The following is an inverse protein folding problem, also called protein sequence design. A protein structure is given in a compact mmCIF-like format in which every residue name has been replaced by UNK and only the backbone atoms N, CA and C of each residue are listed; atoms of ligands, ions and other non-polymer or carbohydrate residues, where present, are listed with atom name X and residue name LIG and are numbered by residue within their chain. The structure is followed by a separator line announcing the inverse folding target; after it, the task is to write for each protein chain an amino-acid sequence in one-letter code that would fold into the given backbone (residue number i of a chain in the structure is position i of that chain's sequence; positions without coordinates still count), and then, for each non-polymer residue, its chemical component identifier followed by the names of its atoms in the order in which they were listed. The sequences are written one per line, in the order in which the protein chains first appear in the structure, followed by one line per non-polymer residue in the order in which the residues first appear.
data_IF_990219138713
#
_entry.id   IF_990219138713
#
_cell.length_a   1.000
_cell.length_b   1.000
_cell.length_c   1.000
_cell.angle_alpha   90.00
_cell.angle_beta   90.00
_cell.angle_gamma   90.00
#
_symmetry.space_group_name_H-M   'P 1'
#
loop_
_entity.id
_entity.type
_entity.pdbx_description
1 polymer ?
#
# COMPACT_ATOMS: atom_id res chain seq x y z
N UNK A 1 -46.69 16.25 9.70
CA UNK A 1 -46.77 15.10 9.81
C UNK A 1 -45.73 14.50 9.07
N UNK A 2 -44.63 13.88 9.19
CA UNK A 2 -43.19 13.86 8.42
C UNK A 2 -41.91 13.45 8.79
N UNK A 3 -41.97 12.40 9.96
CA UNK A 3 -40.89 11.93 10.70
C UNK A 3 -40.30 10.78 11.23
N UNK A 4 -41.09 9.90 10.31
CA UNK A 4 -41.68 8.40 10.44
C UNK A 4 -40.79 7.68 9.46
N UNK A 5 -40.60 8.05 8.64
CA UNK A 5 -40.14 7.34 6.86
C UNK A 5 -38.40 6.74 6.80
N UNK A 6 -38.02 7.34 7.70
CA UNK A 6 -36.65 6.99 7.25
C UNK A 6 -36.06 5.64 8.41
N UNK A 7 -35.83 5.60 9.43
CA UNK A 7 -35.55 4.56 10.11
C UNK A 7 -36.17 3.71 9.87
N UNK A 8 -37.40 3.18 9.33
CA UNK A 8 -38.06 1.73 9.25
C UNK A 8 -37.41 1.82 7.41
N UNK A 9 -37.07 2.02 6.66
CA UNK A 9 -36.08 1.77 5.38
C UNK A 9 -35.20 1.14 5.80
N UNK A 10 -34.39 1.80 6.75
CA UNK A 10 -33.12 1.01 6.92
C UNK A 10 -32.59 0.14 7.94
N UNK A 11 -34.20 -0.28 8.65
CA UNK A 11 -34.09 -1.92 9.13
C UNK A 11 -34.89 -2.49 8.59
N UNK A 12 -35.68 -2.29 7.26
CA UNK A 12 -36.17 -3.72 6.46
C UNK A 12 -35.38 -3.77 5.47
N UNK A 13 -34.35 -2.83 4.76
CA UNK A 13 -32.77 -2.64 4.25
C UNK A 13 -31.93 -4.10 4.81
N UNK A 14 -31.95 -4.11 6.08
CA UNK A 14 -31.01 -5.25 6.69
C UNK A 14 -31.85 -6.05 6.82
N UNK A 15 -32.70 -6.21 7.08
CA UNK A 15 -33.93 -7.55 7.33
C UNK A 15 -33.35 -8.83 5.67
N UNK A 16 -33.69 -7.58 4.67
CA UNK A 16 -34.21 -8.37 3.59
C UNK A 16 -32.12 -8.74 2.86
N UNK A 17 -31.05 -7.70 3.12
CA UNK A 17 -29.50 -8.32 3.06
C UNK A 17 -29.45 -9.32 3.94
N UNK A 18 -30.09 -9.59 5.22
CA UNK A 18 -29.44 -10.91 6.17
C UNK A 18 -30.53 -11.74 5.88
N UNK A 19 -31.33 -12.03 5.56
CA UNK A 19 -32.33 -12.97 4.81
C UNK A 19 -32.03 -13.48 3.88
N UNK A 20 -31.47 -12.86 2.65
CA UNK A 20 -30.53 -13.07 1.15
C UNK A 20 -29.39 -13.91 2.00
N UNK A 21 -28.71 -13.68 2.87
CA UNK A 21 -27.39 -13.73 3.07
C UNK A 21 -27.12 -15.22 3.81
N UNK A 22 -28.39 -15.28 4.84
CA UNK A 22 -28.91 -16.59 4.90
C UNK A 22 -29.41 -17.53 4.30
N UNK A 23 -30.22 -17.47 3.55
CA UNK A 23 -30.58 -18.02 2.07
C UNK A 23 -29.58 -18.44 1.30
N UNK A 24 -28.48 -17.86 0.75
CA UNK A 24 -27.38 -18.27 -0.03
C UNK A 24 -26.29 -19.23 0.90
N UNK A 25 -26.18 -19.10 2.04
CA UNK A 25 -25.24 -19.89 2.62
C UNK A 25 -25.96 -20.86 3.08
N UNK A 26 -27.30 -21.27 3.03
CA UNK A 26 -27.95 -23.08 3.30
C UNK A 26 -27.37 -23.56 1.67
N UNK A 27 -26.81 -23.00 0.48
CA UNK A 27 -26.60 -23.74 -0.80
C UNK A 27 -25.03 -23.89 -0.94
N UNK A 28 -24.34 -23.42 -0.02
CA UNK A 28 -22.96 -23.81 -0.44
C UNK A 28 -22.92 -24.94 0.16
N UNK A 29 -21.54 -25.59 -0.08
CA UNK A 29 -21.17 -26.92 0.50
C UNK A 29 -20.37 -26.82 1.80
N UNK A 30 -20.29 -28.12 2.65
CA UNK A 30 -20.04 -27.40 3.77
C UNK A 30 -18.13 -27.01 3.73
N UNK A 31 -17.23 -27.20 2.95
CA UNK A 31 -15.90 -26.49 2.36
C UNK A 31 -16.14 -24.95 2.00
N UNK A 32 -17.08 -24.54 1.55
CA UNK A 32 -17.32 -23.52 1.16
C UNK A 32 -18.28 -22.70 2.38
N UNK A 33 -18.86 -23.16 3.38
CA UNK A 33 -19.59 -22.86 4.53
C UNK A 33 -18.31 -22.43 5.76
N UNK A 34 -17.37 -23.56 5.07
CA UNK A 34 -16.18 -23.29 6.36
C UNK A 34 -15.38 -22.02 5.86
N UNK A 35 -15.12 -22.14 4.33
CA UNK A 35 -14.12 -20.92 4.13
C UNK A 35 -15.00 -19.73 4.71
N UNK A 36 -16.34 -19.58 4.57
CA UNK A 36 -17.18 -18.02 4.90
C UNK A 36 -16.88 -18.33 6.28
N UNK A 37 -17.03 -18.94 7.14
CA UNK A 37 -17.19 -18.69 8.80
C UNK A 37 -15.79 -18.48 8.66
N UNK A 38 -14.83 -19.05 8.34
CA UNK A 38 -13.14 -18.51 8.64
C UNK A 38 -13.32 -16.83 7.98
N UNK A 39 -13.64 -16.43 7.35
CA UNK A 39 -13.58 -15.32 6.97
C UNK A 39 -14.08 -14.40 7.84
N UNK A 40 -12.85 -13.28 8.64
CA UNK A 40 -13.21 -12.77 9.60
C UNK A 40 -14.40 -11.19 8.99
N UNK A 41 -15.32 -10.67 9.28
CA UNK A 41 -16.04 -10.03 9.23
C UNK A 41 -15.51 -8.52 8.84
N UNK A 42 -14.97 -7.77 7.58
CA UNK A 42 -14.04 -6.70 7.50
C UNK A 42 -14.21 -5.62 7.96
N UNK A 43 -13.54 -5.43 9.06
CA UNK A 43 -14.11 -4.19 10.27
C UNK A 43 -13.97 -2.91 9.25
N UNK A 44 -15.45 -2.24 9.45
CA UNK A 44 -16.13 -1.34 8.53
C UNK A 44 -15.28 -0.10 9.57
N UNK A 45 -13.43 -0.18 8.56
CA UNK A 45 -12.97 1.46 9.19
C UNK A 45 -13.72 2.46 8.38
N UNK A 46 -14.35 3.66 9.42
CA UNK A 46 -14.90 5.05 9.02
C UNK A 46 -13.83 5.53 7.90
N UNK A 47 -14.29 4.81 6.45
CA UNK A 47 -13.69 5.34 5.46
C UNK A 47 -13.98 7.34 5.54
N UNK A 48 -12.73 8.26 5.94
CA UNK A 48 -12.96 9.24 5.50
C UNK A 48 -12.46 9.60 4.11
N UNK A 49 -14.17 10.35 3.42
CA UNK A 49 -13.94 10.72 2.13
C UNK A 49 -13.05 11.93 2.00
N UNK A 50 -12.11 11.68 0.93
CA UNK A 50 -10.98 12.30 0.61
C UNK A 50 -11.64 14.00 0.53
N UNK A 51 -11.09 15.11 0.76
CA UNK A 51 -10.83 16.36 0.19
C UNK A 51 -10.30 16.83 -0.50
N UNK A 52 -11.31 16.70 -1.60
CA UNK A 52 -11.20 16.83 -2.99
C UNK A 52 -10.73 18.55 -3.22
N UNK A 53 -11.80 19.34 -2.53
CA UNK A 53 -11.27 20.60 -2.26
C UNK A 53 -10.05 21.12 -1.41
N UNK A 54 -9.89 20.69 -1.00
CA UNK A 54 -8.51 20.92 0.36
C UNK A 54 -6.87 20.84 -1.04
N UNK A 55 -6.10 20.96 0.02
CA UNK A 55 -4.82 21.13 -0.52
C UNK A 55 -3.88 19.32 -1.07
N UNK A 56 -3.82 19.39 -2.28
CA UNK A 56 -3.20 18.40 -2.84
C UNK A 56 -2.28 17.80 -1.86
N UNK A 57 -2.43 16.33 -1.29
CA UNK A 57 -1.68 15.48 -0.40
C UNK A 57 -0.39 14.94 -1.97
N UNK A 58 0.69 15.39 -1.22
CA UNK A 58 1.92 15.15 -2.36
C UNK A 58 2.92 13.76 -1.89
N UNK A 59 2.91 12.98 -3.37
CA UNK A 59 3.87 12.16 -2.73
C UNK A 59 5.78 12.38 -2.45
N UNK A 60 5.99 12.40 -1.53
CA UNK A 60 7.27 13.06 -1.34
C UNK A 60 8.88 12.21 -1.68
N UNK A 61 8.07 10.92 -1.42
CA UNK A 61 9.07 9.58 -1.73
C UNK A 61 8.33 8.57 -2.09
N UNK A 62 9.15 7.25 -2.92
CA UNK A 62 8.17 6.31 -2.85
C UNK A 62 9.61 5.51 -2.63
N UNK A 63 9.09 4.33 -2.23
CA UNK A 63 10.27 3.38 -1.74
C UNK A 63 9.98 1.96 -2.08
N UNK A 64 10.86 0.47 -2.51
CA UNK A 64 10.28 -0.56 -2.56
C UNK A 64 11.47 -1.24 -1.34
N UNK A 65 11.08 -1.57 -0.68
CA UNK A 65 11.51 -2.42 0.69
C UNK A 65 10.93 -3.22 1.35
N UNK A 66 11.08 -4.59 0.80
CA UNK A 66 10.73 -5.82 1.36
C UNK A 66 10.64 -6.06 2.66
N UNK A 67 11.05 -5.36 3.96
CA UNK A 67 11.34 -4.83 5.18
C UNK A 67 10.11 -3.94 5.72
N UNK A 68 9.43 -3.60 4.44
CA UNK A 68 8.68 -2.27 5.02
C UNK A 68 9.09 -1.33 6.05
N UNK A 69 8.45 -0.89 7.23
CA UNK A 69 8.68 -0.09 8.44
C UNK A 69 9.63 -0.70 8.94
N UNK A 70 11.03 -0.61 8.90
CA UNK A 70 11.97 -1.83 9.75
C UNK A 70 13.00 -0.39 10.41
N UNK A 71 13.22 -1.25 12.00
CA UNK A 71 14.73 -0.35 12.35
C UNK A 71 15.17 1.34 12.14
N UNK A 72 16.30 1.85 12.17
CA UNK A 72 15.97 3.35 11.88
C UNK A 72 15.70 3.91 10.49
N UNK A 73 15.96 2.81 9.96
CA UNK A 73 15.94 3.10 7.98
C UNK A 73 14.73 3.97 7.33
N UNK A 74 13.24 3.49 8.45
CA UNK A 74 12.10 4.38 7.92
C UNK A 74 12.35 5.36 8.90
N UNK A 75 12.49 5.77 9.97
CA UNK A 75 12.68 7.26 10.14
C UNK A 75 13.79 8.11 9.85
N UNK A 76 14.98 7.21 9.34
CA UNK A 76 15.74 8.27 8.59
C UNK A 76 15.42 8.86 7.29
N UNK A 77 14.54 7.97 6.44
CA UNK A 77 14.12 8.35 5.45
C UNK A 77 12.77 9.50 5.43
N UNK A 78 11.86 9.26 6.22
CA UNK A 78 10.79 9.92 7.06
C UNK A 78 11.40 11.66 7.36
N UNK A 79 12.26 11.50 7.95
CA UNK A 79 13.00 13.12 8.32
C UNK A 79 13.37 13.30 7.17
N UNK A 80 14.44 12.89 6.13
CA UNK A 80 14.93 13.32 5.39
C UNK A 80 13.89 14.07 4.39
N UNK A 81 13.19 13.28 3.44
CA UNK A 81 11.99 13.94 3.09
C UNK A 81 11.01 14.30 3.50
N UNK A 82 10.78 14.55 4.87
CA UNK A 82 9.76 15.54 5.48
C UNK A 82 8.80 14.78 5.30
N UNK A 83 8.13 13.66 5.48
CA UNK A 83 6.70 12.90 5.34
C UNK A 83 5.95 13.00 7.02
N UNK A 84 5.28 13.53 6.38
CA UNK A 84 3.91 13.44 7.43
C UNK A 84 2.93 12.15 7.32
N UNK A 85 3.12 11.41 6.48
CA UNK A 85 2.41 9.92 6.35
C UNK A 85 2.91 9.04 6.17
N UNK A 86 3.42 8.03 6.17
CA UNK A 86 3.63 6.73 5.87
C UNK A 86 2.42 5.72 5.21
N UNK A 87 2.37 5.88 3.96
CA UNK A 87 1.50 4.88 3.61
C UNK A 87 2.43 3.31 3.02
N UNK A 88 2.01 2.21 3.39
CA UNK A 88 2.37 0.86 3.43
C UNK A 88 1.59 0.30 2.39
N UNK A 89 1.96 -0.42 1.34
CA UNK A 89 0.99 -0.54 0.22
C UNK A 89 1.56 -2.62 0.43
N UNK A 90 0.64 -3.12 1.16
CA UNK A 90 0.75 -4.97 0.79
C UNK A 90 -0.49 -5.35 1.17
N UNK A 91 -0.85 -6.47 0.42
CA UNK A 91 -1.79 -7.11 0.92
C UNK A 91 -2.23 -8.17 1.78
N UNK A 92 -0.55 -8.88 1.61
CA UNK A 92 -0.57 -9.72 2.79
C UNK A 92 -0.59 -9.65 4.13
N UNK A 93 0.34 -8.57 5.07
CA UNK A 93 0.40 -7.56 5.83
C UNK A 93 -1.60 -7.33 6.31
N UNK A 94 -1.87 -7.32 6.00
CA UNK A 94 -3.54 -7.22 6.19
C UNK A 94 -4.11 -8.27 6.48
N UNK A 95 -3.69 -9.53 6.10
CA UNK A 95 -4.22 -10.72 6.46
C UNK A 95 -3.22 -11.55 7.80
N UNK A 96 -2.24 -10.83 8.39
CA UNK A 96 -1.36 -10.99 9.43
C UNK A 96 -1.91 -10.01 10.79
N UNK A 97 -2.26 -10.16 11.20
CA UNK A 97 -2.26 -9.18 12.43
C UNK A 97 -1.22 -9.27 13.27
N UNK A 98 -0.32 -10.00 13.65
CA UNK A 98 1.30 -9.66 14.47
C UNK A 98 2.07 -8.87 13.37
N UNK A 99 2.09 -9.15 11.88
CA UNK A 99 2.65 -8.06 11.07
C UNK A 99 2.14 -6.88 10.95
N UNK A 100 1.11 -6.53 11.23
CA UNK A 100 0.48 -5.31 11.53
C UNK A 100 0.27 -4.66 12.17
N UNK A 101 0.91 -5.02 13.61
CA UNK A 101 0.78 -4.79 14.73
C UNK A 101 2.35 -4.10 14.77
N UNK A 102 3.54 -5.01 14.07
CA UNK A 102 5.11 -4.73 14.40
C UNK A 102 4.68 -3.10 13.54
N UNK A 103 4.31 -3.31 12.49
CA UNK A 103 4.37 -1.94 11.34
C UNK A 103 3.70 -0.72 12.29
N UNK A 104 2.81 -0.76 13.01
CA UNK A 104 2.41 0.27 13.74
C UNK A 104 3.24 0.74 14.82
N UNK A 105 4.18 -0.56 15.64
CA UNK A 105 4.95 0.20 16.58
C UNK A 105 6.23 0.66 16.00
N UNK A 106 6.81 0.12 14.68
CA UNK A 106 7.68 0.64 13.90
C UNK A 106 7.50 1.89 13.09
N UNK A 107 6.46 2.10 13.16
CA UNK A 107 6.15 3.56 12.65
C UNK A 107 6.52 4.80 13.12
N UNK A 108 7.78 5.83 12.62
CA UNK A 108 8.17 6.93 12.97
C UNK A 108 7.16 7.96 14.13
N UNK A 109 7.95 8.53 15.35
CA UNK A 109 6.65 9.14 16.10
C UNK A 109 6.33 9.96 15.26
N UNK A 110 5.22 11.07 15.52
CA UNK A 110 5.24 12.29 15.04
C UNK A 110 4.19 12.00 13.74
N UNK A 111 4.38 10.77 12.85
CA UNK A 111 3.93 10.67 11.25
C UNK A 111 2.41 9.64 11.52
N UNK A 112 1.79 9.93 10.63
CA UNK A 112 0.56 9.33 9.85
C UNK A 112 0.78 8.10 9.82
N UNK A 113 -0.04 7.03 9.71
CA UNK A 113 0.26 5.57 9.30
C UNK A 113 -1.03 5.52 8.18
N UNK A 114 -0.83 4.90 7.60
CA UNK A 114 -1.95 3.81 6.56
C UNK A 114 -1.62 2.70 5.76
N UNK A 115 -2.08 1.45 6.13
CA UNK A 115 -1.74 0.29 5.54
C UNK A 115 -2.66 -0.21 4.75
N UNK A 116 -2.68 -0.62 3.64
CA UNK A 116 -3.91 -0.95 2.70
C UNK A 116 -3.57 -1.77 1.61
N UNK A 117 -4.33 -2.19 0.96
CA UNK A 117 -3.94 -3.12 -0.29
C UNK A 117 -3.77 -2.16 -1.34
N UNK A 118 -2.65 -3.01 -2.17
CA UNK A 118 -2.50 -1.97 -3.73
C UNK A 118 -4.17 -1.42 -4.33
N UNK A 119 -4.96 -2.03 -4.49
CA UNK A 119 -5.96 -1.67 -5.27
C UNK A 119 -6.54 0.02 -4.07
N UNK A 120 -6.86 -0.41 -3.32
CA UNK A 120 -7.04 0.67 -2.60
C UNK A 120 -6.24 1.62 -2.44
N UNK A 121 -4.80 1.29 -2.12
CA UNK A 121 -3.52 2.59 -2.62
C UNK A 121 -3.90 3.22 -3.79
N UNK A 122 -4.26 2.55 -5.23
CA UNK A 122 -4.60 3.51 -6.51
C UNK A 122 -5.64 4.41 -5.98
N UNK A 123 -6.86 4.07 -5.50
CA UNK A 123 -8.19 4.76 -5.01
C UNK A 123 -7.98 5.73 -4.42
N UNK A 124 -6.98 5.80 -3.11
CA UNK A 124 -7.00 6.74 -2.17
C UNK A 124 -5.53 8.02 -2.93
N UNK A 125 -4.94 7.01 -3.63
CA UNK A 125 -3.59 8.71 -3.60
C UNK A 125 -3.91 8.71 -4.99
N UNK A 126 -4.45 8.58 -5.70
CA UNK A 126 -5.56 9.07 -7.05
C UNK A 126 -6.50 10.04 -6.56
N UNK A 127 -7.77 9.60 -5.30
CA UNK A 127 -8.81 10.91 -4.86
C UNK A 127 -8.19 12.30 -4.06
N UNK A 128 -6.85 12.61 -3.73
CA UNK A 128 -6.80 13.48 -2.93
C UNK A 128 -6.78 13.18 -1.53
N UNK A 129 -6.97 11.43 -1.17
CA UNK A 129 -7.61 11.19 0.01
C UNK A 129 -6.95 11.96 1.54
N UNK A 130 -5.42 12.41 1.24
CA UNK A 130 -4.27 12.64 2.28
C UNK A 130 -4.07 13.93 2.10
N UNK A 131 -5.40 15.08 1.78
CA UNK A 131 -4.65 16.76 1.43
C UNK A 131 -4.35 16.60 2.44
N UNK A 132 -3.37 18.08 1.80
CA UNK A 132 -2.19 18.56 3.04
C UNK A 132 -0.95 17.40 3.37
N UNK A 133 -1.27 15.97 3.48
CA UNK A 133 -0.68 15.34 4.12
C UNK A 133 1.07 15.30 2.96
N UNK A 134 2.29 15.41 3.44
CA UNK A 134 3.82 14.46 2.38
C UNK A 134 3.82 13.01 2.79
N UNK A 135 3.56 12.68 1.44
CA UNK A 135 3.34 10.94 1.84
C UNK A 135 4.50 10.39 0.94
N UNK A 136 5.14 9.43 2.19
CA UNK A 136 6.02 8.66 1.64
C UNK A 136 5.46 7.00 1.72
N UNK A 137 5.07 6.60 0.19
CA UNK A 137 4.70 5.39 -0.07
C UNK A 137 5.88 4.22 0.20
N UNK A 138 5.66 3.63 0.92
CA UNK A 138 6.43 1.91 0.75
C UNK A 138 5.81 0.81 0.21
N UNK A 139 6.29 -0.19 -0.82
CA UNK A 139 5.72 -1.20 -1.48
C UNK A 139 6.55 -2.07 -0.58
N UNK A 140 6.13 -3.16 -0.56
CA UNK A 140 7.00 -4.62 -0.35
C UNK A 140 8.10 -5.14 -1.37
N UNK A 141 7.82 -4.69 -2.97
CA UNK A 141 8.17 -5.11 -3.86
C UNK A 141 8.19 -4.63 -5.11
N UNK A 142 8.95 -4.83 -6.24
CA UNK A 142 8.65 -3.55 -7.47
C UNK A 142 7.52 -3.62 -8.00
N UNK A 143 7.16 -4.90 -8.32
CA UNK A 143 5.68 -5.06 -9.03
C UNK A 143 4.66 -4.26 -8.15
N UNK A 144 4.45 -4.75 -7.34
CA UNK A 144 3.13 -3.61 -6.67
C UNK A 144 3.84 -2.21 -6.78
N UNK A 145 4.89 -1.19 -7.12
CA UNK A 145 4.97 -0.09 -6.97
C UNK A 145 4.68 0.23 -8.71
N UNK A 146 5.19 -0.48 -9.78
CA UNK A 146 5.35 -0.45 -10.72
C UNK A 146 3.47 -0.80 -11.22
N UNK A 147 2.47 -1.33 -10.53
CA UNK A 147 1.34 -1.39 -10.18
C UNK A 147 0.70 -0.23 -9.95
N UNK A 148 1.13 0.45 -9.04
CA UNK A 148 0.62 2.02 -8.39
C UNK A 148 0.95 2.60 -10.00
N UNK A 149 2.04 2.89 -10.43
CA UNK A 149 2.47 3.95 -11.33
C UNK A 149 1.78 3.89 -12.70
N UNK A 150 1.57 2.00 -13.30
CA UNK A 150 0.36 1.67 -14.11
C UNK A 150 -0.83 2.32 -14.54
N UNK A 151 -1.06 2.37 -12.76
CA UNK A 151 -2.85 2.36 -12.76
C UNK A 151 -2.39 4.37 -12.20
N UNK A 152 -1.78 4.87 -12.57
CA UNK A 152 -1.85 6.47 -12.67
C UNK A 152 -1.83 7.17 -11.18
N UNK A 153 -1.09 6.52 -10.51
CA UNK A 153 -0.85 7.22 -9.25
C UNK A 153 0.78 7.89 -9.55
N UNK A 154 0.17 8.78 -9.07
CA UNK A 154 1.67 9.96 -9.43
C UNK A 154 3.00 9.82 -8.80
N UNK A 155 3.52 8.83 -9.21
CA UNK A 155 5.30 8.85 -8.73
C UNK A 155 6.61 9.28 -9.46
N UNK A 156 7.25 10.24 -9.22
CA UNK A 156 8.14 10.90 -10.42
C UNK A 156 9.76 9.95 -10.24
N UNK A 157 9.59 9.34 -8.92
CA UNK A 157 11.24 9.02 -8.19
C UNK A 157 10.59 7.89 -7.59
N UNK A 158 11.11 6.55 -8.01
CA UNK A 158 11.15 5.47 -6.80
C UNK A 158 12.90 5.10 -6.46
N UNK A 159 12.89 4.88 -4.86
CA UNK A 159 13.96 4.18 -4.93
C UNK A 159 13.90 2.64 -4.60
N UNK A 160 14.98 1.94 -4.65
CA UNK A 160 14.72 0.90 -4.64
C UNK A 160 15.54 0.03 -3.22
N UNK A 161 15.64 0.35 -2.20
CA UNK A 161 15.78 0.28 -0.76
C UNK A 161 16.79 -1.26 -0.69
N UNK A 162 15.62 -2.64 -0.65
CA UNK A 162 15.93 -3.86 -0.35
C UNK A 162 15.23 -4.56 -0.90
N UNK A 163 15.36 -5.37 -1.57
CA UNK A 163 14.42 -6.27 -2.05
C UNK A 163 15.55 -8.09 -1.86
N UNK A 164 15.13 -8.81 -1.07
CA UNK A 164 15.90 -9.91 -0.83
C UNK A 164 16.24 -10.98 -1.83
N UNK A 165 17.34 -11.05 -1.08
CA UNK A 165 17.69 -12.98 -2.54
C UNK A 165 16.51 -14.05 -2.39
N UNK A 166 15.93 -14.23 -3.78
CA UNK A 166 14.86 -15.00 -4.41
C UNK A 166 15.54 -15.33 -5.47
N UNK A 167 14.72 -16.94 -5.62
CA UNK A 167 15.46 -17.87 -6.89
C UNK A 167 14.83 -16.75 -8.11
N UNK A 168 15.94 -17.27 -8.74
CA UNK A 168 15.82 -16.55 -10.33
C UNK A 168 16.79 -15.31 -10.48
N UNK A 169 17.07 -14.92 -9.15
CA UNK A 169 17.10 -13.23 -8.72
C UNK A 169 18.88 -13.22 -8.79
N UNK A 170 19.54 -12.25 -9.72
CA UNK A 170 20.70 -12.02 -9.43
C UNK A 170 20.87 -10.39 -7.94
N UNK A 171 22.41 -10.55 -7.95
CA UNK A 171 22.48 -9.43 -6.88
C UNK A 171 22.82 -8.10 -7.89
N UNK A 172 22.58 -7.15 -7.61
CA UNK A 172 23.14 -5.81 -7.90
C UNK A 172 23.62 -4.71 -7.04
N UNK A 173 23.36 -4.86 -5.99
CA UNK A 173 23.82 -4.27 -4.83
C UNK A 173 23.63 -5.43 -3.52
N UNK A 174 24.38 -4.91 -2.35
CA UNK A 174 24.13 -5.22 -1.39
C UNK A 174 23.09 -5.95 -0.53
N UNK A 175 21.66 -4.71 -0.84
CA UNK A 175 20.58 -4.97 -0.20
C UNK A 175 19.13 -5.26 -1.79
N UNK A 176 19.69 -5.72 -2.61
CA UNK A 176 18.72 -5.65 -3.79
C UNK A 176 19.31 -6.89 -4.71
N UNK A 177 18.50 -7.64 -4.93
CA UNK A 177 19.01 -8.72 -5.94
C UNK A 177 17.18 -8.86 -6.51
N UNK A 178 17.66 -9.05 -7.98
CA UNK A 178 16.57 -8.51 -8.87
C UNK A 178 16.37 -9.96 -9.86
N UNK A 179 14.83 -9.99 -10.03
CA UNK A 179 14.94 -11.30 -11.20
C UNK A 179 14.57 -10.45 -12.72
N UNK A 180 14.60 -11.44 -13.66
CA UNK A 180 14.18 -10.62 -14.65
C UNK A 180 13.22 -9.48 -14.80
N UNK A 181 11.57 -10.21 -14.28
CA UNK A 181 11.00 -9.66 -14.45
C UNK A 181 10.43 -8.46 -13.63
N UNK A 182 11.38 -7.86 -12.65
CA UNK A 182 12.07 -6.83 -11.94
C UNK A 182 12.75 -5.87 -12.34
N UNK A 183 13.36 -6.24 -13.32
CA UNK A 183 14.34 -6.17 -14.10
C UNK A 183 13.10 -4.80 -15.58
N UNK A 184 12.43 -6.06 -16.01
CA UNK A 184 11.23 -5.31 -16.90
C UNK A 184 10.91 -4.32 -16.17
N UNK A 185 10.14 -4.70 -14.80
CA UNK A 185 9.41 -3.61 -14.34
C UNK A 185 9.95 -2.64 -14.47
N UNK A 186 11.30 -2.56 -13.91
CA UNK A 186 12.47 -1.06 -14.08
C UNK A 186 12.58 -0.61 -15.43
N UNK A 187 12.80 -1.15 -16.37
CA UNK A 187 12.60 -0.91 -17.33
C UNK A 187 11.57 -0.34 -18.03
N UNK A 188 10.24 -0.46 -17.49
CA UNK A 188 8.94 -0.03 -17.77
C UNK A 188 9.06 1.65 -17.22
N UNK A 189 8.97 1.34 -15.68
CA UNK A 189 9.13 2.71 -14.90
C UNK A 189 9.79 3.79 -15.81
N UNK A 190 11.10 3.29 -16.12
CA UNK A 190 12.02 4.56 -16.97
C UNK A 190 11.54 4.95 -18.16
N UNK A 191 11.01 3.93 -18.76
CA UNK A 191 10.99 4.24 -20.62
C UNK A 191 9.31 5.21 -20.27
N UNK A 192 8.78 5.10 -19.17
CA UNK A 192 7.37 5.80 -18.55
C UNK A 192 7.58 7.50 -18.22
N UNK A 193 9.18 7.63 -18.01
CA UNK A 193 9.65 9.10 -17.34
C UNK A 193 10.33 9.13 -15.90
N UNK A 194 10.50 7.90 -15.14
CA UNK A 194 10.02 7.01 -13.83
C UNK A 194 11.60 7.47 -13.46
N UNK A 195 12.55 8.42 -12.65
CA UNK A 195 13.35 7.91 -12.14
C UNK A 195 13.78 6.76 -11.22
N UNK A 196 14.37 5.72 -11.40
CA UNK A 196 14.45 4.47 -10.19
C UNK A 196 16.00 4.70 -9.56
N UNK A 197 16.20 4.90 -8.56
CA UNK A 197 17.40 4.47 -7.92
C UNK A 197 17.31 3.83 -7.12
N UNK A 198 18.88 3.75 -6.41
CA UNK A 198 19.32 2.16 -5.46
C UNK A 198 19.69 2.53 -4.28
N UNK A 199 19.28 3.05 -2.89
CA UNK A 199 19.69 3.22 -1.84
C UNK A 199 18.71 2.81 -0.63
N UNK A 200 19.71 2.66 0.33
CA UNK A 200 19.45 1.60 1.28
C UNK A 200 19.12 2.80 2.07
N UNK A 201 20.04 3.70 2.42
CA UNK A 201 19.82 5.08 3.22
C UNK A 201 20.24 6.32 2.29
N UNK A 202 19.53 7.61 2.86
CA UNK A 202 19.88 8.59 2.10
C UNK A 202 21.11 9.45 1.80
N UNK A 203 22.03 8.86 2.76
CA UNK A 203 24.03 9.37 2.49
C UNK A 203 24.39 8.28 1.47
N UNK A 204 24.20 7.29 0.79
CA UNK A 204 23.80 6.61 -0.28
C UNK A 204 24.48 7.42 -1.81
N UNK A 205 25.20 7.26 -2.61
CA UNK A 205 25.39 7.61 -3.92
C UNK A 205 23.70 7.56 -4.66
N UNK A 206 22.67 8.84 -4.66
CA UNK A 206 21.77 8.76 -5.66
C UNK A 206 21.95 8.45 -7.33
N UNK A 207 22.46 7.30 -7.54
CA UNK A 207 22.37 6.83 -8.75
C UNK A 207 20.87 5.81 -9.25
N UNK A 208 20.79 6.25 -10.59
CA UNK A 208 20.06 5.40 -11.53
C UNK A 208 20.44 3.90 -11.56
N UNK A 209 19.21 3.31 -10.89
CA UNK A 209 19.44 1.78 -11.06
C UNK A 209 19.95 0.89 -12.22
N UNK A 210 20.19 1.60 -13.22
CA UNK A 210 20.51 1.36 -14.48
C UNK A 210 22.05 1.02 -14.34
N UNK A 211 22.98 1.78 -13.70
CA UNK A 211 24.42 1.77 -13.50
C UNK A 211 24.59 0.64 -12.80
N UNK A 212 23.80 -0.56 -12.20
CA UNK A 212 24.32 -1.62 -11.41
C UNK A 212 23.63 -2.69 -12.00
N UNK A 213 23.12 -2.91 -13.43
CA UNK A 213 22.36 -3.99 -14.06
C UNK A 213 23.68 -4.23 -15.41
N UNK A 214 24.63 -4.49 -15.36
CA UNK A 214 25.86 -5.31 -16.13
C UNK A 214 25.37 -6.42 -16.17
#
# INVERSE_FOLDING_TARGET
MGRENAADAGELARTVEETAREQVIRFLTDEEQAAAAAAKPAKKTVVRRGNPDGPKGVIVHARVDERLIHGQVAMVWTNTVGASRIVVVNDDVLKDDMALAGLKMAKPAGVKLSIMTVNRAVERLRENAYSGDRIFVITKNIGDMAELIRRGVEIDRVNVGNVAKREGSRNIKKSVNLTEQDIEDIHEMIRGGHSVTAQMIPNESDQSILNYLQ
#
